data_IF_831356890080
#
_entry.id   IF_831356890080
#
_cell.length_a   1.000
_cell.length_b   1.000
_cell.length_c   1.000
_cell.angle_alpha   90.00
_cell.angle_beta   90.00
_cell.angle_gamma   90.00
#
_symmetry.space_group_name_H-M   'P 1'
#
loop_
_entity.id
_entity.type
_entity.pdbx_description
1 polymer ?
#
# COMPACT_ATOMS: atom_id res chain seq x y z
N UNK A 1 -23.91 -0.82 -11.25
CA UNK A 1 -24.01 0.00 -9.98
C UNK A 1 -22.37 0.33 -10.52
N UNK A 2 -22.02 1.63 -10.66
CA UNK A 2 -20.25 1.92 -11.15
C UNK A 2 -19.76 1.13 -9.56
N UNK A 3 -18.29 0.93 -9.86
CA UNK A 3 -17.63 0.30 -9.00
C UNK A 3 -17.01 1.33 -7.82
N UNK A 4 -16.87 1.31 -6.58
CA UNK A 4 -16.58 2.03 -6.02
C UNK A 4 -14.71 2.06 -6.06
N UNK A 5 -14.23 3.14 -5.67
CA UNK A 5 -12.65 3.11 -5.68
C UNK A 5 -12.20 2.87 -3.92
N UNK A 6 -11.25 2.32 -3.98
CA UNK A 6 -10.67 1.68 -2.59
C UNK A 6 -9.28 2.72 -2.80
N UNK A 7 -9.40 3.70 -2.64
CA UNK A 7 -7.74 4.41 -2.57
C UNK A 7 -6.75 3.93 -0.94
N UNK A 8 -5.85 3.17 -1.39
CA UNK A 8 -5.10 2.72 -0.39
C UNK A 8 -3.81 3.73 0.42
N UNK A 9 -3.50 3.88 1.24
CA UNK A 9 -2.78 4.77 1.88
C UNK A 9 -1.89 4.15 2.81
N UNK A 10 -0.31 4.22 2.81
CA UNK A 10 0.23 3.15 3.80
C UNK A 10 1.43 4.41 4.13
N UNK A 11 1.18 4.53 5.53
CA UNK A 11 2.45 5.16 6.29
C UNK A 11 3.54 4.11 6.96
N UNK A 12 4.49 4.15 7.21
CA UNK A 12 5.47 3.43 7.15
C UNK A 12 6.80 3.53 7.64
N UNK A 13 7.14 3.03 8.89
CA UNK A 13 8.66 2.94 9.51
C UNK A 13 9.35 1.63 8.96
N UNK A 14 10.87 2.17 8.56
CA UNK A 14 11.46 1.06 7.71
C UNK A 14 13.19 1.16 8.61
N UNK A 15 13.52 0.09 8.93
CA UNK A 15 15.35 -0.11 9.56
C UNK A 15 16.00 -0.59 8.66
N UNK A 16 17.37 0.80 8.00
CA UNK A 16 18.12 -0.04 6.79
C UNK A 16 19.69 0.09 7.97
N UNK A 17 20.63 -1.29 7.50
CA UNK A 17 21.93 -1.19 7.79
C UNK A 17 22.45 -0.02 7.84
N UNK A 18 22.62 1.04 7.11
CA UNK A 18 23.77 1.88 7.08
C UNK A 18 23.08 3.35 6.53
N UNK A 19 23.55 4.63 7.40
CA UNK A 19 22.99 6.25 6.93
C UNK A 19 22.60 6.45 5.37
N UNK A 20 23.89 5.80 4.84
CA UNK A 20 23.66 5.81 3.02
C UNK A 20 22.60 5.67 2.57
N UNK A 21 21.96 4.45 3.22
CA UNK A 21 20.75 3.54 3.07
C UNK A 21 19.64 4.33 3.21
N UNK A 22 19.37 5.16 3.71
CA UNK A 22 17.71 5.83 4.11
C UNK A 22 17.36 6.11 2.98
N UNK A 23 18.01 6.99 2.27
CA UNK A 23 16.79 7.64 1.21
C UNK A 23 16.60 6.73 -0.13
N UNK A 24 17.75 5.84 -0.14
CA UNK A 24 17.21 5.10 -1.20
C UNK A 24 16.25 3.58 -0.75
N UNK A 25 16.14 3.32 0.69
CA UNK A 25 15.42 2.79 0.57
C UNK A 25 13.63 3.24 0.90
N UNK A 26 13.69 4.45 1.47
CA UNK A 26 12.68 5.09 1.40
C UNK A 26 11.53 5.39 -0.03
N UNK A 27 13.15 5.57 -0.93
CA UNK A 27 12.37 5.80 -2.38
C UNK A 27 12.18 4.41 -2.95
N UNK A 28 13.18 3.13 -2.73
CA UNK A 28 12.60 1.99 -2.97
C UNK A 28 11.34 1.14 -2.61
N UNK A 29 10.95 1.39 -1.82
CA UNK A 29 9.61 1.28 -0.86
C UNK A 29 8.40 2.08 -1.63
N UNK A 30 8.53 3.60 -1.64
CA UNK A 30 7.26 4.37 -2.38
C UNK A 30 7.02 4.04 -3.64
N UNK A 31 8.30 3.65 -4.27
CA UNK A 31 8.27 3.14 -5.74
C UNK A 31 7.63 1.52 -5.80
N UNK A 32 7.89 0.67 -4.54
CA UNK A 32 7.49 -0.66 -4.48
C UNK A 32 5.72 -0.60 -4.45
N UNK A 33 5.24 0.44 -3.17
CA UNK A 33 4.21 0.68 -3.05
C UNK A 33 3.13 1.11 -4.72
N UNK A 34 3.60 2.10 -5.31
CA UNK A 34 2.94 3.24 -6.24
C UNK A 34 2.71 1.89 -7.33
N UNK A 35 3.51 0.89 -7.61
CA UNK A 35 3.78 -0.48 -8.39
C UNK A 35 2.61 -1.20 -8.19
N UNK A 36 3.09 -1.71 -7.02
CA UNK A 36 1.71 -2.51 -6.31
C UNK A 36 0.54 -2.44 -6.12
N UNK A 37 0.36 -1.14 -6.43
CA UNK A 37 -1.55 -0.52 -5.65
C UNK A 37 -1.56 -0.18 -7.12
N UNK A 38 -0.26 0.03 -8.16
CA UNK A 38 -0.82 0.23 -9.29
C UNK A 38 -2.63 -0.43 -10.12
N UNK A 39 -3.53 0.03 -10.17
CA UNK A 39 -5.21 -0.67 -10.30
C UNK A 39 -4.77 -1.03 -11.41
N UNK A 40 -3.77 -0.78 -12.72
CA UNK A 40 -3.82 -1.78 -13.91
C UNK A 40 -2.65 -2.77 -14.17
N UNK A 41 -1.63 -2.46 -13.31
CA UNK A 41 -0.06 -3.36 -13.41
C UNK A 41 0.07 -3.53 -12.07
N UNK A 42 -0.30 -3.36 -11.25
CA UNK A 42 -0.24 -3.55 -9.89
C UNK A 42 -0.30 -5.15 -9.65
N UNK A 43 -0.43 -5.65 -7.96
CA UNK A 43 -0.89 -6.52 -7.44
C UNK A 43 0.13 -7.74 -7.70
N UNK A 44 0.43 -9.22 -7.20
CA UNK A 44 1.08 -10.37 -7.30
C UNK A 44 1.18 -10.39 -9.13
N UNK A 45 2.24 -10.59 -9.72
CA UNK A 45 2.35 -10.97 -10.83
C UNK A 45 2.28 -9.86 -11.95
N UNK A 46 1.97 -9.00 -11.61
CA UNK A 46 1.40 -7.20 -12.38
C UNK A 46 0.37 -7.28 -13.34
N UNK A 47 -1.04 -8.49 -12.57
CA UNK A 47 -2.04 -8.96 -13.57
C UNK A 47 -2.95 -7.40 -13.36
N UNK A 48 -2.70 -5.96 -12.49
CA UNK A 48 -3.76 -5.15 -12.16
C UNK A 48 -4.71 -6.23 -10.85
N UNK A 49 -5.68 -4.91 -10.39
CA UNK A 49 -6.28 -4.97 -9.61
C UNK A 49 -8.07 -4.84 -9.79
N UNK A 50 -8.91 -6.48 -9.83
CA UNK A 50 -9.89 -6.51 -10.54
C UNK A 50 -11.03 -6.53 -9.14
N UNK A 51 -12.39 -6.00 -9.74
CA UNK A 51 -13.38 -5.53 -9.11
C UNK A 51 -13.57 -6.77 -7.90
N UNK A 52 -13.74 -6.42 -6.65
CA UNK A 52 -13.86 -7.28 -5.47
C UNK A 52 -13.10 -7.73 -5.07
N UNK A 53 -11.75 -7.62 -5.63
CA UNK A 53 -10.32 -7.16 -4.59
C UNK A 53 -10.01 -6.83 -3.67
N UNK A 54 -9.20 -7.09 -2.63
CA UNK A 54 -8.70 -6.09 -1.41
C UNK A 54 -7.13 -6.20 -1.00
N UNK A 55 -6.93 -5.04 -0.55
CA UNK A 55 -5.48 -5.26 -0.05
C UNK A 55 -5.21 -5.26 1.37
N UNK A 56 -4.69 -6.40 1.61
CA UNK A 56 -4.34 -6.74 3.08
C UNK A 56 -3.03 -6.13 3.54
N UNK A 57 -3.21 -5.54 5.40
CA UNK A 57 -1.87 -4.95 5.39
C UNK A 57 0.05 -5.69 5.86
N UNK A 58 -0.67 -7.38 6.01
CA UNK A 58 0.22 -8.47 5.78
C UNK A 58 1.02 -8.37 4.20
N UNK A 59 0.51 -8.14 3.26
CA UNK A 59 0.85 -8.24 2.13
C UNK A 59 1.80 -6.68 1.39
N UNK A 60 0.86 -5.84 2.03
CA UNK A 60 2.10 -4.82 2.42
C UNK A 60 2.98 -4.75 3.09
N UNK A 61 3.38 -5.33 4.06
CA UNK A 61 4.25 -5.92 5.04
C UNK A 61 5.13 -6.71 4.30
N UNK A 62 4.99 -7.85 3.73
CA UNK A 62 5.84 -8.44 2.74
C UNK A 62 6.52 -8.05 1.64
N UNK A 63 5.47 -6.95 0.85
CA UNK A 63 6.34 -5.88 -0.23
C UNK A 63 7.20 -4.97 0.55
N UNK A 64 7.57 -4.24 1.66
CA UNK A 64 8.05 -3.97 2.17
C UNK A 64 9.41 -4.39 2.64
N UNK A 65 9.23 -6.32 3.05
CA UNK A 65 10.53 -6.23 3.65
C UNK A 65 11.03 -7.16 2.27
N UNK A 66 10.43 -7.64 1.51
CA UNK A 66 11.50 -7.87 -0.01
C UNK A 66 11.79 -6.75 -0.45
N UNK A 67 11.93 -5.22 0.07
CA UNK A 67 13.06 -4.41 -0.36
C UNK A 67 14.40 -4.56 -0.01
N UNK A 68 15.32 -4.54 -0.93
CA UNK A 68 16.81 -5.32 -0.83
C UNK A 68 17.28 -4.62 0.64
N UNK A 69 17.06 -3.26 0.63
CA UNK A 69 17.88 -2.75 1.43
C UNK A 69 17.05 -2.57 2.78
N UNK A 70 15.74 -3.04 3.14
CA UNK A 70 15.11 -2.56 4.23
C UNK A 70 15.73 -3.70 5.06
N UNK A 71 16.09 -3.59 6.58
CA UNK A 71 16.11 -4.65 7.49
C UNK A 71 14.92 -4.97 8.04
N UNK A 72 13.97 -4.16 8.14
CA UNK A 72 12.49 -4.95 9.06
C UNK A 72 11.83 -3.68 8.75
N UNK A 73 10.83 -4.25 8.59
CA UNK A 73 9.60 -3.49 8.73
C UNK A 73 9.08 -3.21 10.27
N UNK A 74 9.51 -1.68 10.59
CA UNK A 74 8.97 -1.69 12.14
C UNK A 74 7.58 -0.99 12.58
N UNK A 75 6.69 -0.37 11.75
CA UNK A 75 5.84 0.20 11.44
C UNK A 75 4.92 0.24 10.13
N UNK A 76 3.58 -0.33 10.23
CA UNK A 76 2.67 -0.04 8.79
C UNK A 76 1.68 0.39 9.43
N UNK A 77 0.93 1.34 8.65
CA UNK A 77 -0.27 1.66 8.71
C UNK A 77 -0.76 2.03 7.82
N UNK A 78 -2.10 1.17 7.59
CA UNK A 78 -2.56 1.05 6.28
C UNK A 78 -4.36 2.13 6.34
N UNK A 79 -4.45 2.84 5.67
CA UNK A 79 -5.72 3.49 5.52
C UNK A 79 -6.37 3.45 4.42
N UNK A 80 -7.79 2.84 4.29
CA UNK A 80 -8.25 3.29 3.21
C UNK A 80 -9.63 4.19 2.96
N UNK A 81 -9.64 4.84 1.97
CA UNK A 81 -10.91 5.66 1.88
C UNK A 81 -11.45 4.86 0.39
N UNK A 82 -12.75 4.97 1.01
CA UNK A 82 -13.22 4.58 0.10
C UNK A 82 -14.48 6.16 -0.98
N UNK A 83 -14.09 5.93 -2.45
CA UNK A 83 -14.71 6.81 -3.07
C UNK A 83 -15.95 6.46 -3.90
N UNK A 84 -16.76 6.92 -3.65
CA UNK A 84 -18.17 6.83 -3.95
C UNK A 84 -19.38 7.40 -4.44
N UNK A 85 -19.57 7.60 -5.38
CA UNK A 85 -20.52 8.95 -6.42
C UNK A 85 -20.19 10.05 -5.73
N UNK A 86 -19.34 10.47 -5.81
CA UNK A 86 -18.18 11.57 -5.50
C UNK A 86 -17.84 12.01 -3.64
N UNK A 87 -18.33 10.93 -3.08
CA UNK A 87 -18.53 10.84 -1.58
C UNK A 87 -16.81 10.08 -1.36
N UNK A 88 -15.65 10.77 -0.64
CA UNK A 88 -14.49 9.90 0.28
C UNK A 88 -15.03 10.00 1.73
N UNK A 89 -14.86 8.67 2.16
CA UNK A 89 -14.99 8.01 3.59
C UNK A 89 -14.11 6.98 3.64
N UNK A 90 -13.03 7.79 5.27
CA UNK A 90 -12.46 6.33 6.22
C UNK A 90 -12.88 5.53 6.14
N UNK A 91 -12.23 4.29 6.03
CA UNK A 91 -13.14 2.99 6.47
C UNK A 91 -11.99 2.02 6.95
N UNK A 92 -12.11 1.32 8.03
CA UNK A 92 -11.45 0.44 8.50
C UNK A 92 -11.29 -1.10 7.57
N UNK A 93 -9.93 -1.89 7.72
CA UNK A 93 -9.68 -2.87 7.07
C UNK A 93 -10.43 -3.77 6.98
N UNK A 94 -11.50 -3.95 7.84
CA UNK A 94 -12.81 -4.73 8.18
C UNK A 94 -13.68 -4.37 7.56
N UNK A 95 -14.10 -3.30 7.10
CA UNK A 95 -15.48 -2.93 6.41
C UNK A 95 -14.66 -3.25 4.91
N UNK A 96 -13.64 -3.67 4.63
CA UNK A 96 -13.25 -4.10 3.20
C UNK A 96 -14.32 -5.00 2.62
N UNK A 97 -14.55 -6.03 3.57
CA UNK A 97 -15.19 -7.47 3.25
C UNK A 97 -16.53 -7.33 3.03
N UNK A 98 -16.80 -6.10 2.84
CA UNK A 98 -18.35 -5.80 3.20
C UNK A 98 -18.46 -4.68 1.45
N UNK A 99 -17.34 -4.79 0.89
CA UNK A 99 -17.37 -4.07 -0.33
C UNK A 99 -17.53 -5.12 -1.41
N UNK A 100 -18.30 -5.95 -2.23
CA UNK A 100 -17.84 -6.52 -2.81
C UNK A 100 -17.64 -5.79 -4.40
N UNK A 101 -17.64 -4.91 -4.99
CA UNK A 101 -17.76 -3.81 -5.72
C UNK A 101 -16.61 -3.00 -5.84
N UNK A 102 -15.51 -3.03 -4.86
CA UNK A 102 -14.78 -2.26 -4.99
C UNK A 102 -13.38 -2.19 -5.46
N UNK A 103 -12.56 -1.28 -6.07
CA UNK A 103 -11.33 -1.18 -7.14
C UNK A 103 -10.47 -0.61 -6.23
N UNK A 104 -9.19 -1.42 -6.35
CA UNK A 104 -8.00 -0.91 -5.49
C UNK A 104 -7.55 0.14 -6.33
N UNK A 105 -7.33 1.60 -5.76
CA UNK A 105 -6.18 2.70 -6.71
C UNK A 105 -5.44 2.93 -5.74
N UNK A 106 -4.45 3.72 -5.72
CA UNK A 106 -2.83 4.07 -4.82
C UNK A 106 -3.12 5.37 -4.59
N UNK A 107 -3.50 5.30 -3.03
CA UNK A 107 -3.39 6.28 -2.58
C UNK A 107 -2.32 7.30 -2.67
N UNK A 108 -2.39 8.29 -1.45
CA UNK A 108 -0.39 8.42 -0.59
C UNK A 108 0.01 7.87 0.14
N UNK A 109 1.32 7.33 0.02
CA UNK A 109 2.16 7.17 0.72
C UNK A 109 3.39 7.81 1.27
N UNK A 110 3.66 7.34 2.57
CA UNK A 110 4.85 8.03 3.35
C UNK A 110 5.44 6.68 4.19
N UNK A 111 6.93 6.89 3.90
CA UNK A 111 7.79 5.77 4.35
C UNK A 111 9.09 6.72 4.83
N UNK A 112 9.50 6.29 5.95
CA UNK A 112 10.11 7.09 6.48
C UNK A 112 11.52 5.54 7.13
N UNK A 113 12.76 5.70 6.38
CA UNK A 113 13.74 5.00 6.96
C UNK A 113 14.55 5.78 8.55
N UNK A 114 14.61 4.80 9.20
CA UNK A 114 16.18 4.79 10.40
C UNK A 114 17.18 3.73 9.89
N UNK A 115 18.13 4.31 11.00
CA UNK A 115 19.06 3.27 11.26
C UNK A 115 18.61 2.31 12.35
N UNK A 116 19.39 1.11 11.88
CA UNK A 116 19.33 -0.11 12.86
C UNK A 116 20.34 -0.24 13.44
#
# INVERSE_FOLDING_TARGET
>A
MPPALLEISVKAVVRTSAADDIVPTETACLKALERYLDTRRGQIGGRGWQIGESVHASALYGLLQSVRTVLEVELLHMTVVVIERGEAREVSEAALRDLPHGIVVSGTHEVTASIG
#
